data_IF_994142379211
#
_entry.id   IF_994142379211
#
_cell.length_a   1.000
_cell.length_b   1.000
_cell.length_c   1.000
_cell.angle_alpha   90.00
_cell.angle_beta   90.00
_cell.angle_gamma   90.00
#
_symmetry.space_group_name_H-M   'P 1'
#
loop_
_entity.id
_entity.type
_entity.pdbx_description
1 polymer ?
#
# COMPACT_ATOMS: atom_id res chain seq x y z
N UNK A 1 0.52 4.85 -5.59
CA UNK A 1 0.07 4.60 -4.22
C UNK A 1 1.47 3.95 -3.54
N UNK A 2 2.08 4.20 -2.69
CA UNK A 2 3.11 3.81 -1.91
C UNK A 2 2.99 2.59 -0.94
N UNK A 3 3.59 1.43 -0.67
CA UNK A 3 3.07 0.83 0.38
C UNK A 3 4.60 0.40 0.59
N UNK A 4 4.72 0.48 2.21
CA UNK A 4 6.16 -0.37 3.09
C UNK A 4 5.63 -1.87 3.40
N UNK A 5 6.49 -2.21 3.05
CA UNK A 5 6.91 -4.17 3.53
C UNK A 5 7.71 -3.86 4.67
N UNK A 6 7.49 -4.40 5.62
CA UNK A 6 8.35 -5.01 6.58
C UNK A 6 7.82 -6.41 6.91
N UNK A 7 9.42 -7.23 6.34
CA UNK A 7 9.53 -8.36 6.45
C UNK A 7 11.03 -8.70 6.68
N UNK A 8 11.78 -9.33 7.66
CA UNK A 8 12.40 -9.83 7.61
C UNK A 8 13.44 -11.28 6.61
N UNK A 9 12.73 -11.72 6.47
CA UNK A 9 12.71 -12.94 5.52
C UNK A 9 13.15 -11.85 4.04
N UNK A 10 14.51 -11.45 3.48
CA UNK A 10 15.32 -10.86 2.65
C UNK A 10 14.29 -11.13 1.22
N UNK A 11 14.29 -12.94 1.19
CA UNK A 11 13.69 -13.71 -0.25
C UNK A 11 12.40 -13.23 -0.28
N UNK A 12 11.55 -13.24 0.58
CA UNK A 12 10.28 -13.28 1.29
C UNK A 12 9.64 -11.59 0.62
N UNK A 13 10.70 -11.01 1.09
CA UNK A 13 10.60 -8.93 1.33
C UNK A 13 10.80 -8.85 -0.39
N UNK A 14 11.75 -9.62 -1.22
CA UNK A 14 12.16 -8.69 -2.38
C UNK A 14 11.45 -9.74 -3.34
N UNK A 15 10.67 -10.84 -3.00
CA UNK A 15 9.58 -11.59 -3.89
C UNK A 15 7.78 -10.22 -3.69
N UNK A 16 7.79 -9.63 -2.38
CA UNK A 16 6.70 -8.91 -2.40
C UNK A 16 6.21 -7.68 -2.91
N UNK A 17 7.59 -7.15 -2.82
CA UNK A 17 8.00 -5.76 -3.38
C UNK A 17 7.53 -6.02 -5.28
N UNK A 18 8.47 -6.64 -5.51
CA UNK A 18 8.49 -7.25 -7.28
C UNK A 18 6.74 -7.77 -7.58
N UNK A 19 5.77 -8.23 -6.97
CA UNK A 19 4.89 -8.65 -6.56
C UNK A 19 4.02 -7.22 -7.03
N UNK A 20 4.34 -6.34 -5.77
CA UNK A 20 3.27 -5.14 -6.06
C UNK A 20 3.95 -4.38 -6.90
N UNK A 21 4.80 -4.07 -6.92
CA UNK A 21 5.51 -3.35 -8.11
C UNK A 21 4.89 -3.53 -9.86
N UNK A 22 4.55 -5.19 -9.91
CA UNK A 22 3.92 -5.76 -11.18
C UNK A 22 2.70 -5.16 -11.26
N UNK A 23 1.79 -5.17 -9.92
CA UNK A 23 0.71 -4.39 -10.07
C UNK A 23 0.36 -2.88 -10.20
N UNK A 24 1.58 -2.28 -10.10
CA UNK A 24 2.00 -0.60 -10.24
C UNK A 24 1.81 -0.04 -9.03
N UNK A 25 1.84 -0.69 -8.02
CA UNK A 25 2.59 0.48 -6.44
C UNK A 25 4.02 0.57 -6.44
N UNK A 26 4.24 1.51 -5.45
CA UNK A 26 5.57 2.21 -5.65
C UNK A 26 5.69 0.95 -3.75
N UNK A 27 6.93 0.52 -4.03
CA UNK A 27 7.26 -0.35 -2.78
C UNK A 27 8.29 0.32 -2.13
N UNK A 28 8.77 0.11 -0.66
CA UNK A 28 9.69 0.23 -0.39
C UNK A 28 9.46 -1.04 0.58
N UNK A 29 11.22 -1.72 0.94
CA UNK A 29 10.87 -2.54 1.68
C UNK A 29 12.50 -2.47 2.71
N UNK A 30 11.82 -2.57 4.09
CA UNK A 30 12.52 -2.93 5.21
C UNK A 30 12.84 -4.12 6.02
N UNK A 31 13.38 -4.69 6.82
CA UNK A 31 13.55 -5.82 7.87
C UNK A 31 13.61 -5.63 8.80
N UNK A 32 13.23 -4.30 9.27
CA UNK A 32 12.97 -4.51 11.07
C UNK A 32 12.01 -3.66 11.56
N UNK A 33 11.59 -3.43 12.49
CA UNK A 33 10.68 -2.26 13.04
C UNK A 33 10.73 -0.92 13.20
N UNK A 34 12.43 -0.90 13.85
CA UNK A 34 13.05 0.22 13.57
C UNK A 34 13.00 0.93 12.16
N UNK A 35 13.47 0.47 11.16
CA UNK A 35 13.74 1.19 9.99
C UNK A 35 12.21 1.37 9.63
N UNK A 36 10.89 0.69 9.44
CA UNK A 36 9.71 0.53 9.87
C UNK A 36 9.22 2.30 9.99
N UNK A 37 9.70 2.35 11.35
CA UNK A 37 9.39 3.45 11.92
C UNK A 37 10.37 5.32 11.68
N UNK A 38 11.49 4.46 10.76
CA UNK A 38 11.70 5.31 10.09
C UNK A 38 11.38 5.98 8.77
N UNK A 39 10.81 5.04 8.21
CA UNK A 39 10.63 5.24 6.93
C UNK A 39 8.77 5.90 7.12
N UNK A 40 7.93 5.86 8.04
CA UNK A 40 7.19 6.35 8.36
C UNK A 40 6.86 7.48 8.89
N UNK A 41 8.20 8.07 9.13
CA UNK A 41 8.31 9.34 9.66
C UNK A 41 8.81 10.28 8.63
N UNK A 42 9.61 9.59 7.68
CA UNK A 42 10.05 10.41 6.23
C UNK A 42 8.80 10.56 5.48
N UNK A 43 8.66 9.10 4.95
CA UNK A 43 7.50 8.98 3.92
C UNK A 43 5.75 9.54 4.20
N UNK A 44 5.31 9.07 2.96
CA UNK A 44 4.29 9.06 3.42
C UNK A 44 3.39 7.37 2.55
N UNK A 45 3.02 6.87 3.22
CA UNK A 45 2.60 5.21 2.66
C UNK A 45 0.79 5.03 2.35
N UNK A 46 0.64 4.85 1.47
CA UNK A 46 -1.20 4.07 1.32
C UNK A 46 -1.23 3.09 2.07
N UNK A 47 -0.15 2.49 2.71
CA UNK A 47 -0.44 0.71 3.01
C UNK A 47 0.67 0.19 3.86
N UNK A 48 0.79 -0.18 4.93
CA UNK A 48 1.88 -1.11 5.52
C UNK A 48 1.44 -2.31 5.58
N UNK A 49 2.37 -3.37 5.14
CA UNK A 49 2.76 -4.84 5.16
C UNK A 49 3.48 -5.25 5.89
N UNK A 50 3.03 -6.17 7.13
CA UNK A 50 3.67 -6.21 8.47
C UNK A 50 3.81 -7.38 8.82
N UNK A 51 4.99 -7.82 8.79
CA UNK A 51 5.29 -9.43 9.54
C UNK A 51 5.28 -8.83 11.07
N UNK A 52 5.01 -10.12 11.93
CA UNK A 52 5.01 -10.10 13.01
C UNK A 52 6.21 -10.65 13.77
N UNK A 53 7.04 -11.47 12.91
CA UNK A 53 7.78 -12.24 13.09
C UNK A 53 9.61 -11.44 13.25
N UNK A 54 9.60 -10.04 13.72
CA UNK A 54 10.40 -9.22 13.18
C UNK A 54 11.80 -9.53 14.35
N UNK A 55 12.96 -9.36 14.04
CA UNK A 55 13.73 -9.24 14.91
C UNK A 55 14.39 -8.77 15.72
N UNK A 56 14.21 -7.42 15.71
CA UNK A 56 14.39 -6.55 16.50
C UNK A 56 12.92 -6.11 17.72
N UNK A 57 11.77 -6.39 17.50
CA UNK A 57 10.90 -5.84 18.08
C UNK A 57 9.68 -6.93 17.68
N UNK A 58 8.41 -7.76 18.53
CA UNK A 58 7.03 -8.09 17.84
C UNK A 58 6.63 -7.15 17.39
N UNK A 59 5.96 -7.49 16.15
CA UNK A 59 5.61 -6.91 15.05
C UNK A 59 3.70 -5.84 15.26
N UNK A 60 3.16 -6.82 16.42
CA UNK A 60 2.18 -6.38 17.51
C UNK A 60 2.32 -4.90 18.25
N UNK A 61 3.48 -5.03 18.90
CA UNK A 61 4.15 -4.36 19.83
C UNK A 61 4.40 -2.59 18.91
N UNK A 62 5.35 -3.19 18.00
CA UNK A 62 5.16 -2.08 16.70
C UNK A 62 3.96 -1.34 16.02
N UNK A 63 2.98 -2.27 15.78
CA UNK A 63 1.20 -1.82 15.24
C UNK A 63 0.60 -0.59 16.14
N UNK A 64 1.05 -1.17 17.61
CA UNK A 64 0.33 -0.76 18.72
C UNK A 64 1.06 0.78 19.21
N UNK A 65 2.45 0.91 18.89
CA UNK A 65 3.03 2.42 19.16
C UNK A 65 2.75 3.03 17.95
N UNK A 66 2.56 2.40 16.75
CA UNK A 66 1.85 3.41 15.70
C UNK A 66 0.58 3.94 15.85
N UNK A 67 -0.42 2.94 16.16
CA UNK A 67 -1.83 3.76 17.03
C UNK A 67 -1.62 4.76 17.86
N UNK A 68 -0.91 4.53 18.87
CA UNK A 68 -0.27 5.15 19.88
C UNK A 68 0.07 6.63 19.76
N UNK A 69 0.99 6.67 18.78
CA UNK A 69 1.73 7.77 17.39
C UNK A 69 0.42 8.70 16.64
N UNK A 70 -0.73 8.06 16.47
CA UNK A 70 -2.18 8.31 15.76
C UNK A 70 -1.81 8.16 14.25
N UNK A 71 -0.78 7.25 14.00
CA UNK A 71 -0.31 6.75 12.62
C UNK A 71 -1.85 6.01 11.95
N UNK A 72 -2.84 6.72 11.09
CA UNK A 72 -3.50 6.33 10.64
C UNK A 72 -3.80 5.39 9.44
N UNK A 73 -2.85 5.14 8.80
CA UNK A 73 -2.37 4.28 7.44
C UNK A 73 -2.26 2.89 7.94
N UNK A 74 -3.59 2.51 7.14
CA UNK A 74 -3.55 0.57 7.03
C UNK A 74 -2.47 -0.07 7.22
N UNK A 75 -2.88 -1.14 8.11
CA UNK A 75 -2.09 -2.17 8.25
C UNK A 75 -2.65 -3.32 7.61
N UNK A 76 -2.13 -4.15 7.13
CA UNK A 76 -2.06 -5.58 6.71
C UNK A 76 -1.55 -6.01 7.20
N UNK A 77 -1.47 -7.47 8.25
CA UNK A 77 -0.53 -8.36 8.80
C UNK A 77 -0.08 -9.46 8.02
N UNK A 78 0.72 -9.69 7.90
CA UNK A 78 1.45 -10.96 6.86
C UNK A 78 1.96 -11.85 7.71
N UNK A 79 1.94 -12.97 8.42
CA UNK A 79 2.81 -13.41 9.41
C UNK A 79 2.16 -15.16 9.28
N UNK A 80 3.21 -15.41 9.65
CA UNK A 80 2.89 -17.58 10.25
C UNK A 80 2.27 -17.75 11.37
N UNK A 81 1.94 -16.67 12.22
CA UNK A 81 1.02 -17.06 13.23
C UNK A 81 -0.44 -17.02 13.07
N UNK A 82 -1.47 -18.13 13.37
CA UNK A 82 -2.32 -18.59 12.57
C UNK A 82 -3.33 -19.08 13.57
N UNK A 83 -3.68 -19.04 14.53
CA UNK A 83 -4.23 -19.33 15.58
C UNK A 83 -5.19 -18.02 15.70
N UNK A 84 -6.31 -18.68 15.92
CA UNK A 84 -7.75 -17.57 16.49
C UNK A 84 -7.49 -16.68 17.23
N UNK A 85 -6.61 -16.37 18.30
CA UNK A 85 -6.27 -15.51 19.31
C UNK A 85 -5.20 -14.59 18.49
N UNK A 86 -4.22 -15.23 17.62
CA UNK A 86 -3.48 -14.15 17.03
C UNK A 86 -4.07 -13.58 16.30
N UNK A 87 -4.77 -13.80 15.22
CA UNK A 87 -5.90 -12.99 14.55
C UNK A 87 -6.94 -12.05 15.17
N UNK A 88 -7.57 -12.67 16.34
CA UNK A 88 -8.23 -11.08 17.26
C UNK A 88 -7.29 -10.77 17.75
N UNK A 89 -6.07 -10.71 17.98
CA UNK A 89 -5.17 -9.86 18.79
C UNK A 89 -4.83 -8.74 18.25
N UNK A 90 -4.47 -9.65 16.78
CA UNK A 90 -4.00 -8.42 15.44
C UNK A 90 -4.77 -7.75 15.42
N UNK A 91 -6.14 -7.56 14.89
CA UNK A 91 -7.13 -6.88 14.91
C UNK A 91 -7.50 -5.90 15.66
N UNK A 92 -7.62 -6.18 17.13
CA UNK A 92 -8.02 -5.54 18.15
C UNK A 92 -6.96 -4.28 18.61
N UNK A 93 -5.69 -4.96 18.00
CA UNK A 93 -4.17 -3.89 18.15
C UNK A 93 -4.59 -3.10 16.84
N UNK A 94 -5.78 -3.02 16.09
CA UNK A 94 -5.71 -1.91 15.09
C UNK A 94 -5.03 -2.09 14.11
N UNK A 95 -5.05 -3.70 13.64
CA UNK A 95 -4.79 -3.81 12.13
C UNK A 95 -6.26 -3.86 11.59
N UNK A 96 -5.79 -3.68 10.01
CA UNK A 96 -7.50 -3.27 9.13
C UNK A 96 -7.07 -4.61 8.59
N UNK A 97 -6.96 -5.66 8.66
CA UNK A 97 -6.85 -6.91 7.94
C UNK A 97 -5.43 -7.96 8.45
N UNK A 98 -5.57 -9.13 8.30
CA UNK A 98 -4.78 -10.45 8.78
C UNK A 98 -4.81 -11.56 7.45
N UNK A 99 -3.63 -11.76 7.14
CA UNK A 99 -3.43 -12.89 6.04
C UNK A 99 -2.23 -13.58 6.66
N UNK A 100 -2.50 -15.46 6.55
CA UNK A 100 -1.69 -16.22 7.08
C UNK A 100 -0.76 -16.76 6.11
N UNK A 101 0.42 -16.91 6.33
CA UNK A 101 1.71 -17.60 5.01
C UNK A 101 1.72 -19.40 5.82
N UNK A 102 1.05 -20.18 4.38
CA UNK A 102 1.47 -19.69 3.15
C UNK A 102 0.31 -18.81 2.85
N UNK A 103 0.35 -17.92 1.69
CA UNK A 103 -0.91 -17.41 1.04
C UNK A 103 -0.64 -17.42 -0.49
N UNK A 104 -1.53 -17.10 -1.43
CA UNK A 104 -1.99 -16.78 -2.93
C UNK A 104 -1.62 -15.15 -3.00
N UNK A 105 -0.76 -15.27 -4.24
CA UNK A 105 -0.59 -13.36 -4.23
C UNK A 105 -1.68 -12.90 -4.69
N UNK A 106 -2.53 -13.56 -5.39
CA UNK A 106 -4.01 -12.93 -5.48
C UNK A 106 -4.70 -12.58 -4.44
N UNK A 107 -4.68 -13.84 -3.39
CA UNK A 107 -6.02 -13.16 -2.34
C UNK A 107 -4.71 -11.75 -1.74
N UNK A 108 -3.26 -11.60 -1.46
CA UNK A 108 -2.65 -10.96 -0.91
C UNK A 108 -2.82 -9.72 -1.44
N UNK A 109 -2.75 -9.58 -2.89
CA UNK A 109 -3.53 -8.33 -4.04
C UNK A 109 -4.92 -8.14 -3.94
N UNK A 110 -5.54 -8.86 -3.74
CA UNK A 110 -7.26 -8.77 -3.52
C UNK A 110 -7.29 -7.81 -1.68
N UNK A 111 -6.69 -8.27 -0.72
CA UNK A 111 -6.45 -7.37 0.40
C UNK A 111 -6.39 -6.48 0.30
N UNK A 112 -4.93 -6.10 -0.38
CA UNK A 112 -4.51 -4.68 -0.46
C UNK A 112 -5.36 -3.59 -1.37
N UNK A 113 -5.94 -4.44 -2.33
CA UNK A 113 -7.06 -3.11 -3.17
C UNK A 113 -7.93 -2.87 -2.04
N UNK A 114 -8.76 -3.86 -1.47
CA UNK A 114 -9.69 -3.38 -0.60
C UNK A 114 -9.57 -2.64 0.43
N UNK A 115 -7.83 -2.56 0.95
CA UNK A 115 -7.46 -1.62 1.88
C UNK A 115 -7.65 -0.25 1.55
N UNK A 116 -7.30 -0.18 0.15
CA UNK A 116 -6.58 1.04 -0.30
C UNK A 116 -7.74 1.90 -0.55
N UNK A 117 -8.71 1.07 -1.33
CA UNK A 117 -10.24 1.70 -1.58
C UNK A 117 -10.54 2.16 -0.49
N UNK A 118 -10.79 1.43 1.22
CA UNK A 118 -11.30 2.08 2.44
C UNK A 118 -10.83 3.11 2.81
N UNK A 119 -9.37 3.15 2.17
CA UNK A 119 -8.82 4.53 2.36
C UNK A 119 -8.92 5.97 1.87
N UNK A 120 -9.91 5.89 1.08
CA UNK A 120 -10.37 6.34 -0.24
C UNK A 120 -11.65 7.21 0.45
N UNK A 121 -12.33 6.63 1.14
CA UNK A 121 -13.37 7.58 1.26
C UNK A 121 -14.57 7.30 0.27
N UNK A 122 -14.55 6.48 -0.92
CA UNK A 122 -15.40 6.55 -1.48
C UNK A 122 -16.37 4.90 -1.67
N UNK A 123 -17.64 4.84 -1.15
CA UNK A 123 -18.65 3.61 -1.30
C UNK A 123 -18.54 3.02 -2.82
N UNK A 124 -18.22 4.00 -3.62
CA UNK A 124 -18.44 2.87 -5.22
C UNK A 124 -16.91 2.85 -5.94
N UNK A 125 -16.98 2.12 -6.72
CA UNK A 125 -15.79 1.59 -6.79
C UNK A 125 -15.29 1.95 -8.58
N UNK A 126 -16.02 3.15 -8.31
CA UNK A 126 -16.23 3.69 -9.57
C UNK A 126 -15.75 5.62 -9.76
N UNK A 127 -14.61 6.15 -10.04
CA UNK A 127 -14.88 6.88 -10.33
C UNK A 127 -15.16 7.92 -11.52
N UNK A 128 -15.71 9.31 -11.42
CA UNK A 128 -16.01 9.92 -12.67
C UNK A 128 -15.60 10.96 -12.78
N UNK A 129 -14.41 11.76 -13.63
CA UNK A 129 -14.36 13.16 -13.58
C UNK A 129 -14.50 13.25 -15.29
N UNK A 130 -15.44 14.14 -15.38
CA UNK A 130 -16.15 14.52 -17.00
C UNK A 130 -15.97 13.32 -17.83
N UNK A 131 -14.97 13.15 -18.97
CA UNK A 131 -15.13 11.98 -19.99
C UNK A 131 -14.28 10.60 -19.53
N UNK A 132 -13.56 10.93 -18.26
CA UNK A 132 -12.44 9.88 -17.60
C UNK A 132 -13.49 8.92 -16.44
N UNK A 133 -13.46 7.65 -16.52
CA UNK A 133 -14.11 6.78 -15.75
C UNK A 133 -13.06 6.05 -15.10
N UNK A 134 -12.99 5.83 -13.86
CA UNK A 134 -11.97 4.74 -13.00
C UNK A 134 -12.63 3.94 -12.68
N UNK A 135 -12.15 2.75 -12.34
CA UNK A 135 -12.82 1.22 -11.48
C UNK A 135 -11.11 0.87 -10.94
N UNK A 136 -11.51 1.52 -9.57
CA UNK A 136 -10.37 1.21 -8.84
C UNK A 136 -9.95 -0.08 -8.27
N UNK A 137 -10.97 -0.74 -8.57
CA UNK A 137 -11.00 -2.42 -8.44
C UNK A 137 -10.32 -3.36 -9.37
N UNK A 138 -11.00 -2.23 -10.61
CA UNK A 138 -10.03 -3.84 -11.64
C UNK A 138 -8.98 -2.56 -12.09
N UNK A 139 -8.37 -1.78 -11.58
CA UNK A 139 -7.54 -0.38 -11.79
C UNK A 139 -7.39 -0.26 -13.35
N UNK A 140 -8.80 0.02 -13.95
CA UNK A 140 -8.84 0.03 -15.59
C UNK A 140 -9.88 1.84 -15.38
N UNK A 141 -9.38 2.36 -16.61
CA UNK A 141 -9.46 3.53 -16.93
C UNK A 141 -10.32 3.76 -18.32
N UNK A 142 -10.96 4.32 -18.32
CA UNK A 142 -11.90 4.34 -19.99
C UNK A 142 -12.16 6.09 -19.83
N UNK A 143 -11.79 6.58 -21.08
CA UNK A 143 -11.86 8.13 -21.69
C UNK A 143 -13.07 7.69 -23.04
N UNK A 144 -14.09 8.72 -22.68
CA UNK A 144 -15.39 8.57 -23.40
C UNK A 144 -15.71 7.20 -24.03
N UNK A 145 -15.28 6.32 -22.82
CA UNK A 145 -16.64 4.81 -22.91
C UNK A 145 -15.40 3.62 -23.47
N UNK A 146 -14.09 4.19 -23.98
CA UNK A 146 -12.98 3.20 -23.98
C UNK A 146 -11.60 2.97 -23.64
N UNK A 147 -11.74 1.84 -23.24
CA UNK A 147 -10.72 1.16 -22.53
C UNK A 147 -8.69 2.07 -22.87
N UNK A 148 -8.37 2.71 -21.73
CA UNK A 148 -6.93 3.01 -22.05
C UNK A 148 -6.41 2.00 -21.35
N UNK A 149 -5.33 1.80 -22.43
CA UNK A 149 -3.89 0.78 -21.59
C UNK A 149 -3.18 1.41 -21.50
N UNK A 150 -2.82 2.04 -20.07
CA UNK A 150 -1.91 2.71 -19.42
C UNK A 150 -0.85 1.50 -18.63
N UNK A 151 0.54 2.17 -18.59
CA UNK A 151 1.60 1.75 -17.66
C UNK A 151 1.35 1.90 -16.32
N UNK A 152 1.70 0.83 -15.28
CA UNK A 152 1.49 0.86 -14.43
C UNK A 152 2.03 2.31 -13.29
N UNK A 153 2.82 2.88 -13.96
CA UNK A 153 3.15 4.09 -12.91
C UNK A 153 1.85 5.68 -14.34
N UNK A 154 1.72 5.55 -15.19
CA UNK A 154 0.54 6.31 -15.77
C UNK A 154 -1.08 6.17 -15.11
N UNK A 155 -1.31 4.57 -14.99
CA UNK A 155 -2.09 4.77 -13.81
C UNK A 155 -1.86 4.56 -12.34
N UNK A 156 -0.97 4.68 -11.98
CA UNK A 156 -0.82 5.44 -10.40
C UNK A 156 -1.01 6.77 -10.21
N UNK A 157 -0.34 7.44 -11.40
CA UNK A 157 -0.58 9.15 -11.95
C UNK A 157 -1.97 9.48 -11.36
N UNK A 158 -2.80 8.81 -13.16
CA UNK A 158 -4.08 9.44 -13.00
C UNK A 158 -5.43 8.58 -12.21
N UNK A 159 -5.07 8.01 -11.57
CA UNK A 159 -6.11 7.31 -10.37
C UNK A 159 -5.38 8.04 -9.02
N UNK A 160 -4.26 8.64 -9.11
CA UNK A 160 -4.12 9.59 -7.42
C UNK A 160 -4.86 10.79 -8.29
N UNK A 161 -4.80 11.34 -9.23
CA UNK A 161 -5.46 12.44 -9.32
C UNK A 161 -6.67 12.80 -9.62
N UNK A 162 -7.50 11.65 -10.66
CA UNK A 162 -8.91 11.46 -10.96
C UNK A 162 -9.32 11.48 -9.26
N UNK A 163 -8.74 10.41 -8.21
CA UNK A 163 -9.26 10.69 -6.97
C UNK A 163 -9.22 11.71 -5.79
N UNK A 164 -8.83 12.39 -6.34
CA UNK A 164 -8.52 13.61 -5.89
C UNK A 164 -8.92 14.73 -6.65
N UNK A 165 -9.82 15.28 -7.70
CA UNK A 165 -10.09 16.02 -8.29
C UNK A 165 -10.87 17.02 -7.61
N UNK A 166 -10.52 18.51 -8.14
CA UNK A 166 -11.24 19.10 -7.33
C UNK A 166 -10.14 19.34 -6.28
N UNK A 167 -9.43 19.20 -5.87
CA UNK A 167 -8.20 19.57 -4.96
C UNK A 167 -7.01 19.49 -5.30
N UNK A 168 -6.08 20.33 -4.74
CA UNK A 168 -4.76 20.17 -5.29
C UNK A 168 -3.81 18.95 -4.89
N UNK A 169 -3.01 18.43 -5.41
CA UNK A 169 -2.67 17.75 -4.98
C UNK A 169 -0.74 18.01 -5.41
N UNK A 170 -0.04 17.70 -4.19
CA UNK A 170 0.94 17.92 -4.00
C UNK A 170 2.27 16.92 -5.02
N UNK A 171 2.92 17.39 -5.61
CA UNK A 171 4.32 16.77 -6.67
C UNK A 171 4.88 16.15 -5.49
N UNK A 172 5.37 16.22 -4.25
CA UNK A 172 5.76 15.10 -3.32
C UNK A 172 4.91 13.80 -3.43
N UNK A 173 3.60 14.00 -3.67
CA UNK A 173 2.72 13.17 -3.35
C UNK A 173 3.04 11.96 -4.54
N UNK A 174 2.92 13.06 -5.62
CA UNK A 174 2.94 12.45 -6.94
C UNK A 174 4.10 11.42 -7.45
N UNK A 175 5.05 11.98 -6.97
CA UNK A 175 6.43 11.41 -7.10
C UNK A 175 6.83 9.97 -5.78
N UNK A 176 6.13 10.12 -4.90
CA UNK A 176 6.48 8.79 -3.60
C UNK A 176 5.04 8.14 -4.57
N UNK A 177 4.09 8.10 -5.16
CA UNK A 177 3.11 7.02 -6.05
C UNK A 177 3.65 6.49 -6.90
N UNK A 178 5.18 6.74 -7.60
CA UNK A 178 5.45 6.82 -8.92
C UNK A 178 6.62 6.02 -8.74
N UNK A 179 7.40 6.20 -7.84
CA UNK A 179 8.78 5.93 -7.39
C UNK A 179 9.36 5.64 -6.04
N UNK A 180 10.26 4.42 -5.52
CA UNK A 180 10.81 3.86 -4.98
C UNK A 180 12.05 4.42 -4.56
N UNK A 181 12.40 4.34 -3.39
CA UNK A 181 14.05 4.76 -2.97
C UNK A 181 14.95 4.51 -3.93
N UNK A 182 14.91 3.12 -4.64
CA UNK A 182 15.98 2.71 -5.63
C UNK A 182 15.92 3.49 -7.19
N UNK A 183 14.83 3.67 -6.85
CA UNK A 183 14.34 4.69 -8.74
C UNK A 183 14.18 6.22 -9.10
N UNK A 184 14.68 7.13 -7.68
CA UNK A 184 14.74 8.71 -7.86
C UNK A 184 14.71 8.75 -9.02
N UNK A 185 14.06 9.65 -10.11
CA UNK A 185 14.35 10.05 -11.24
C UNK A 185 15.62 11.23 -11.22
N UNK A 186 16.52 11.77 -11.66
CA UNK A 186 17.28 13.04 -11.91
C UNK A 186 15.28 14.09 -11.78
N UNK A 187 16.10 15.19 -10.99
CA UNK A 187 14.78 16.22 -10.88
C UNK A 187 13.75 17.24 -11.80
N UNK A 188 14.02 16.53 -12.77
CA UNK A 188 13.44 17.43 -13.75
C UNK A 188 12.39 16.49 -14.93
N UNK A 189 11.95 15.46 -14.38
CA UNK A 189 11.20 14.11 -15.16
C UNK A 189 9.24 14.20 -14.79
N UNK A 190 9.11 15.10 -14.30
CA UNK A 190 7.04 15.83 -13.75
C UNK A 190 7.12 16.89 -14.38
#
# INVERSE_FOLDING_TARGET
MKILVVEDDTLLLQGLILAMQSEGYACDGVETAQQAALSLANGHYSLVVLDLGLPDEDGLHFLNRMRQQKLSVPVLILTARDTLEDRVSGLDTGADDYLVKPFALEELNARIRALLRRNLNQGDNEVTVENLRLNVTRRQVWLDGELLELTPKEYALLSRLMLKAGSPVHREILYNDIYNWDNEPATNTL
#
